data_IF_555237769960
#
_entry.id   IF_555237769960
#
_cell.length_a   1.000
_cell.length_b   1.000
_cell.length_c   1.000
_cell.angle_alpha   90.00
_cell.angle_beta   90.00
_cell.angle_gamma   90.00
#
_symmetry.space_group_name_H-M   'P 1'
#
loop_
_entity.id
_entity.type
_entity.pdbx_description
1 polymer ?
#
# COMPACT_ATOMS: atom_id res chain seq x y z
N UNK A 1 -4.04 12.60 58.53
CA UNK A 1 -4.16 10.72 58.43
C UNK A 1 -3.97 10.03 57.19
N UNK A 2 -3.08 9.60 57.03
CA UNK A 2 -2.65 8.50 56.05
C UNK A 2 -1.55 7.93 56.05
N UNK A 3 -1.40 6.35 56.69
CA UNK A 3 -0.20 5.98 56.88
C UNK A 3 0.15 4.98 55.49
N UNK A 4 1.55 4.67 55.41
CA UNK A 4 1.91 3.63 54.41
C UNK A 4 2.03 2.26 54.71
N UNK A 5 1.59 1.16 53.99
CA UNK A 5 1.56 0.08 54.38
C UNK A 5 2.68 0.11 52.75
N UNK A 6 3.56 -0.90 54.03
CA UNK A 6 4.76 -2.06 53.10
C UNK A 6 4.30 -3.38 53.08
N UNK A 7 4.48 -4.07 51.95
CA UNK A 7 4.63 -5.79 51.98
C UNK A 7 5.69 -6.22 51.25
N UNK A 8 6.78 -6.89 51.97
CA UNK A 8 7.40 -7.66 51.17
C UNK A 8 7.46 -8.83 51.36
N UNK A 9 7.54 -9.71 50.48
CA UNK A 9 7.26 -11.15 50.48
C UNK A 9 7.88 -12.14 49.67
N UNK A 10 9.53 -12.48 50.16
CA UNK A 10 10.05 -12.96 49.47
C UNK A 10 9.38 -14.66 49.34
N UNK A 11 9.61 -15.54 48.43
CA UNK A 11 9.46 -16.86 47.87
C UNK A 11 10.66 -17.64 47.52
N UNK A 12 11.44 -18.09 48.10
CA UNK A 12 12.41 -19.54 47.83
C UNK A 12 11.67 -20.50 47.41
N UNK A 13 11.67 -21.02 46.74
CA UNK A 13 11.82 -22.25 46.61
C UNK A 13 12.86 -23.33 46.05
N UNK A 14 13.29 -24.37 46.69
CA UNK A 14 14.43 -25.10 46.61
C UNK A 14 14.63 -25.95 45.43
N UNK A 15 15.52 -26.36 45.70
CA UNK A 15 16.80 -27.57 45.00
C UNK A 15 16.73 -28.70 44.92
N UNK A 16 16.61 -30.29 44.51
CA UNK A 16 17.13 -31.35 44.33
C UNK A 16 16.63 -32.33 45.34
N UNK A 17 16.65 -33.55 45.75
CA UNK A 17 17.84 -34.18 45.05
C UNK A 17 17.47 -35.93 44.25
N UNK A 18 18.49 -36.70 43.76
CA UNK A 18 18.67 -38.12 43.66
C UNK A 18 18.04 -38.46 42.28
N UNK A 19 18.89 -39.56 41.41
CA UNK A 19 19.86 -40.59 41.65
C UNK A 19 20.18 -41.82 41.14
N UNK A 20 20.35 -42.08 40.44
CA UNK A 20 21.37 -43.25 39.65
C UNK A 20 20.24 -44.42 39.55
N UNK A 21 20.61 -45.54 39.19
CA UNK A 21 21.21 -45.71 37.73
C UNK A 21 20.84 -46.93 36.99
N UNK A 22 21.74 -47.10 35.38
CA UNK A 22 21.84 -48.13 34.56
C UNK A 22 21.00 -48.73 33.83
N UNK A 23 20.64 -49.69 32.97
CA UNK A 23 22.23 -50.13 32.46
C UNK A 23 21.93 -50.11 30.52
N UNK A 24 22.91 -50.77 29.90
CA UNK A 24 23.51 -50.81 28.70
C UNK A 24 22.54 -51.25 27.65
N UNK A 25 23.10 -50.90 25.95
CA UNK A 25 23.80 -51.50 25.09
C UNK A 25 24.27 -50.91 23.92
N UNK A 26 25.22 -51.51 23.41
CA UNK A 26 25.75 -51.56 22.18
C UNK A 26 24.75 -52.02 20.88
N UNK A 27 25.69 -50.80 19.65
CA UNK A 27 25.89 -51.62 18.38
C UNK A 27 25.18 -50.25 17.32
N UNK A 28 25.72 -50.40 15.70
CA UNK A 28 25.56 -49.88 14.39
C UNK A 28 26.81 -49.03 13.90
N UNK A 29 28.12 -49.67 14.04
CA UNK A 29 28.54 -48.58 12.82
C UNK A 29 28.00 -49.41 11.49
N UNK A 30 27.94 -47.69 10.11
CA UNK A 30 28.25 -48.38 9.01
C UNK A 30 29.12 -47.05 8.64
N UNK A 31 29.99 -47.15 8.25
CA UNK A 31 31.37 -46.29 7.10
C UNK A 31 30.96 -45.77 5.61
N UNK A 32 31.18 -44.48 4.91
CA UNK A 32 31.71 -44.76 3.89
C UNK A 32 30.13 -44.22 2.52
N UNK A 33 31.06 -42.93 2.76
CA UNK A 33 31.39 -42.84 0.82
C UNK A 33 31.73 -41.38 1.16
N UNK A 34 32.96 -40.98 -0.27
CA UNK A 34 33.61 -39.91 -0.61
C UNK A 34 33.60 -38.61 -0.38
N UNK A 35 33.78 -38.07 0.17
CA UNK A 35 35.15 -36.86 -0.15
C UNK A 35 34.94 -36.49 -1.98
N UNK A 36 35.39 -35.98 -2.15
CA UNK A 36 35.96 -34.24 -2.21
C UNK A 36 36.58 -33.32 -3.29
N UNK A 37 36.52 -32.08 -3.16
CA UNK A 37 36.74 -31.01 -4.25
C UNK A 37 37.19 -30.03 -3.36
N UNK A 38 38.36 -29.72 -3.60
CA UNK A 38 39.88 -28.56 -3.23
C UNK A 38 40.44 -28.48 -4.41
N UNK A 39 40.19 -26.91 -5.24
CA UNK A 39 41.49 -26.32 -4.90
C UNK A 39 41.61 -24.84 -5.43
N UNK A 40 42.33 -24.07 -4.83
CA UNK A 40 42.94 -22.64 -4.72
C UNK A 40 42.82 -22.26 -6.24
N UNK A 41 43.04 -21.09 -6.31
CA UNK A 41 44.07 -20.09 -6.58
C UNK A 41 43.62 -18.54 -5.85
N UNK A 42 45.65 -17.97 -5.69
CA UNK A 42 45.36 -17.33 -4.51
C UNK A 42 46.93 -16.07 -5.10
N UNK A 43 46.81 -15.00 -4.28
CA UNK A 43 47.53 -13.82 -4.56
C UNK A 43 47.52 -13.43 -6.04
N UNK A 44 48.38 -12.53 -6.54
CA UNK A 44 48.80 -10.95 -5.88
C UNK A 44 48.69 -9.65 -6.27
N UNK A 45 48.78 -8.53 -5.42
CA UNK A 45 49.56 -7.77 -4.15
C UNK A 45 49.30 -6.35 -4.13
N UNK A 46 49.80 -6.01 -2.66
CA UNK A 46 50.26 -4.42 -2.46
C UNK A 46 48.98 -3.15 -2.23
N UNK A 47 49.54 -2.56 -1.37
CA UNK A 47 49.63 -1.19 -1.41
C UNK A 47 50.54 0.20 -2.18
N UNK A 48 50.18 1.47 -2.76
CA UNK A 48 50.27 1.95 -1.33
C UNK A 48 49.66 3.94 -2.15
N UNK A 49 49.28 4.69 -1.16
CA UNK A 49 49.21 6.34 -1.19
C UNK A 49 49.52 7.12 -2.17
N UNK A 50 48.64 7.89 -2.05
CA UNK A 50 48.70 8.93 -2.75
C UNK A 50 48.93 10.18 -4.36
N UNK A 51 48.73 10.17 -4.54
CA UNK A 51 48.56 11.07 -6.18
C UNK A 51 47.23 11.38 -6.32
N UNK A 52 47.12 13.25 -6.24
CA UNK A 52 46.04 14.00 -7.25
C UNK A 52 46.07 14.33 -8.47
N UNK A 53 45.47 13.84 -9.74
CA UNK A 53 45.31 15.13 -10.54
C UNK A 53 43.91 14.46 -11.60
N UNK A 54 43.50 15.45 -12.34
CA UNK A 54 42.07 15.20 -13.03
C UNK A 54 42.77 15.38 -14.71
N UNK A 55 41.96 14.57 -15.58
CA UNK A 55 42.30 15.05 -17.07
C UNK A 55 40.96 14.54 -17.98
N UNK A 56 40.62 15.94 -18.56
CA UNK A 56 39.42 15.63 -19.70
C UNK A 56 39.33 15.13 -20.84
N UNK A 57 39.10 15.42 -21.93
CA UNK A 57 37.64 15.51 -22.65
C UNK A 57 36.94 14.97 -23.67
N UNK A 58 35.92 15.09 -24.32
CA UNK A 58 35.44 15.34 -25.79
C UNK A 58 35.00 14.26 -26.40
N UNK A 59 33.88 14.39 -27.42
CA UNK A 59 33.55 15.54 -27.88
C UNK A 59 32.08 16.29 -28.09
N UNK A 60 31.96 17.09 -28.43
CA UNK A 60 30.57 17.90 -28.30
C UNK A 60 30.38 18.08 -30.88
N UNK A 61 29.75 19.04 -30.98
CA UNK A 61 29.18 19.16 -32.30
C UNK A 61 27.86 18.50 -32.52
N UNK A 62 26.99 18.36 -33.35
CA UNK A 62 26.86 19.91 -34.21
C UNK A 62 25.03 20.55 -34.25
N UNK A 63 25.22 21.37 -34.71
CA UNK A 63 23.40 22.34 -34.77
C UNK A 63 23.71 22.81 -35.94
N UNK A 64 23.33 22.97 -36.88
CA UNK A 64 22.71 24.36 -37.82
C UNK A 64 23.42 24.91 -38.68
N UNK A 65 23.68 24.35 -40.05
CA UNK A 65 23.38 25.91 -40.53
C UNK A 65 23.01 25.58 -42.33
N UNK A 66 21.57 26.00 -42.88
CA UNK A 66 21.11 26.63 -43.82
C UNK A 66 21.57 25.94 -45.13
N UNK A 67 20.04 26.08 -46.03
CA UNK A 67 19.94 26.13 -47.46
C UNK A 67 19.95 24.97 -48.51
N UNK A 68 18.48 24.88 -48.75
CA UNK A 68 18.19 24.75 -50.17
C UNK A 68 16.91 25.27 -50.53
N UNK A 69 17.00 25.66 -51.98
CA UNK A 69 16.25 26.92 -52.28
C UNK A 69 15.07 25.90 -53.44
N UNK A 70 13.87 25.81 -53.21
CA UNK A 70 12.97 25.50 -54.67
C UNK A 70 11.87 26.54 -55.27
N UNK A 71 11.77 27.60 -55.44
CA UNK A 71 11.13 27.60 -56.65
C UNK A 71 9.13 27.67 -56.04
N UNK A 72 8.90 28.92 -56.61
CA UNK A 72 7.14 28.90 -56.71
C UNK A 72 7.41 28.33 -58.12
N UNK A 73 6.00 28.20 -58.52
CA UNK A 73 5.38 27.76 -59.55
C UNK A 73 3.83 28.20 -59.26
N UNK A 74 3.20 29.27 -59.72
CA UNK A 74 1.93 29.33 -59.97
C UNK A 74 1.06 28.69 -61.09
N UNK A 75 -0.20 28.12 -60.93
CA UNK A 75 -0.79 27.93 -61.62
C UNK A 75 -1.90 29.03 -61.97
N UNK A 76 -2.35 28.78 -62.91
CA UNK A 76 -3.52 29.94 -63.74
C UNK A 76 -5.17 29.11 -63.57
N UNK A 77 -5.96 30.15 -63.63
CA UNK A 77 -7.17 30.00 -63.83
C UNK A 77 -7.65 30.22 -65.07
N UNK A 78 -8.42 29.23 -65.57
CA UNK A 78 -9.21 28.92 -66.82
C UNK A 78 -10.51 29.23 -66.31
N UNK A 79 -11.53 30.09 -67.26
CA UNK A 79 -13.14 30.07 -66.87
C UNK A 79 -13.65 29.14 -68.45
N UNK A 80 -14.78 28.49 -67.89
CA UNK A 80 -15.91 28.53 -69.38
C UNK A 80 -16.77 27.69 -69.08
N UNK A 81 -18.12 27.35 -69.66
CA UNK A 81 -19.27 27.28 -68.97
C UNK A 81 -20.19 26.60 -69.39
N UNK A 82 -21.64 26.17 -69.15
CA UNK A 82 -22.79 26.20 -69.39
C UNK A 82 -23.01 24.75 -68.49
N UNK A 83 -24.15 24.20 -68.74
CA UNK A 83 -25.46 25.20 -68.38
C UNK A 83 -26.20 24.72 -67.29
N UNK A 84 -27.50 24.93 -66.87
CA UNK A 84 -28.58 24.36 -66.35
C UNK A 84 -29.29 23.58 -67.13
N UNK A 85 -29.37 22.42 -66.05
CA UNK A 85 -30.47 20.76 -66.09
C UNK A 85 -31.30 21.30 -65.21
N UNK A 86 -32.89 21.54 -65.08
CA UNK A 86 -33.79 21.32 -64.29
C UNK A 86 -34.27 19.64 -64.63
N UNK A 87 -34.28 18.92 -64.22
CA UNK A 87 -35.09 17.58 -63.92
C UNK A 87 -35.91 17.27 -63.15
N UNK A 88 -37.10 17.50 -62.52
CA UNK A 88 -38.48 17.10 -61.81
C UNK A 88 -38.02 15.97 -61.57
N UNK A 89 -38.06 15.70 -59.90
CA UNK A 89 -38.57 14.15 -60.08
C UNK A 89 -39.86 14.41 -58.82
N UNK A 90 -40.06 13.61 -58.53
CA UNK A 90 -41.83 13.17 -57.41
C UNK A 90 -41.57 13.46 -56.18
N UNK A 91 -42.74 13.58 -55.92
CA UNK A 91 -42.96 13.86 -54.66
C UNK A 91 -43.24 12.54 -54.15
N UNK A 92 -42.45 11.98 -52.88
CA UNK A 92 -42.76 10.99 -52.10
C UNK A 92 -42.37 11.73 -50.89
N UNK A 93 -43.45 11.88 -49.85
CA UNK A 93 -43.11 12.02 -48.24
C UNK A 93 -42.21 10.68 -47.56
N UNK A 94 -41.17 10.45 -48.11
CA UNK A 94 -40.06 9.74 -47.72
C UNK A 94 -40.66 10.78 -45.86
N UNK A 95 -40.73 8.83 -45.00
CA UNK A 95 -40.46 9.35 -43.59
C UNK A 95 -38.89 10.17 -43.51
N UNK A 96 -39.54 11.92 -43.23
CA UNK A 96 -38.32 12.33 -41.97
C UNK A 96 -38.30 11.19 -40.79
N UNK A 97 -37.78 9.99 -41.14
CA UNK A 97 -37.18 9.89 -39.55
C UNK A 97 -36.01 11.12 -39.25
N UNK A 98 -36.76 11.32 -38.19
CA UNK A 98 -35.79 12.15 -36.99
C UNK A 98 -34.18 11.64 -36.89
N UNK A 99 -33.34 11.62 -37.85
CA UNK A 99 -32.40 11.89 -37.72
C UNK A 99 -31.81 12.91 -36.59
N UNK A 100 -32.37 12.78 -35.37
CA UNK A 100 -31.82 13.46 -34.56
C UNK A 100 -30.45 13.43 -34.21
N UNK A 101 -30.13 14.84 -34.55
CA UNK A 101 -28.91 15.06 -34.26
C UNK A 101 -28.84 14.70 -32.66
N UNK A 102 -28.09 13.46 -32.20
CA UNK A 102 -27.76 13.31 -30.75
C UNK A 102 -27.13 14.37 -29.46
N UNK A 103 -27.71 15.52 -29.71
CA UNK A 103 -26.92 16.58 -28.65
C UNK A 103 -26.48 15.89 -27.50
N UNK A 104 -24.94 16.54 -27.48
CA UNK A 104 -24.59 15.94 -26.82
C UNK A 104 -25.21 15.85 -24.78
N UNK A 105 -25.75 14.84 -24.91
CA UNK A 105 -26.38 14.71 -23.51
C UNK A 105 -25.86 15.18 -21.98
N UNK A 106 -26.71 16.25 -21.39
CA UNK A 106 -25.54 16.94 -20.43
C UNK A 106 -26.24 15.87 -18.90
N UNK A 107 -25.05 15.25 -19.08
CA UNK A 107 -25.27 14.22 -17.14
C UNK A 107 -25.02 15.58 -16.11
N UNK A 108 -24.86 16.74 -16.05
CA UNK A 108 -24.91 17.45 -15.08
C UNK A 108 -24.90 19.06 -14.90
N UNK A 109 -26.56 19.82 -14.51
CA UNK A 109 -26.51 20.82 -14.73
C UNK A 109 -26.30 22.10 -13.46
N UNK A 110 -25.03 21.74 -12.88
CA UNK A 110 -24.71 22.60 -12.07
C UNK A 110 -23.27 23.19 -12.41
N UNK A 111 -22.72 23.91 -11.68
CA UNK A 111 -21.11 24.52 -12.07
C UNK A 111 -20.02 23.58 -11.67
N UNK A 112 -18.75 23.83 -12.03
CA UNK A 112 -17.42 23.11 -11.10
C UNK A 112 -17.37 23.71 -10.36
N UNK A 113 -17.51 25.12 -9.74
CA UNK A 113 -17.37 26.03 -9.07
C UNK A 113 -18.09 25.18 -7.57
N UNK A 114 -19.26 25.03 -7.56
CA UNK A 114 -20.37 24.36 -6.60
C UNK A 114 -19.65 23.26 -6.19
N UNK A 115 -19.00 22.25 -7.14
CA UNK A 115 -19.00 21.15 -6.31
C UNK A 115 -17.13 21.71 -5.67
N UNK A 116 -16.75 22.12 -6.05
CA UNK A 116 -15.00 22.57 -5.45
C UNK A 116 -14.99 23.12 -4.39
N UNK A 117 -16.45 24.04 -4.33
CA UNK A 117 -16.47 24.53 -3.03
C UNK A 117 -16.51 23.70 -1.33
N UNK A 118 -17.01 22.37 -1.80
CA UNK A 118 -17.04 21.41 -1.13
C UNK A 118 -15.89 20.48 -0.40
N UNK A 119 -14.78 20.91 -1.20
CA UNK A 119 -13.88 20.25 -1.35
C UNK A 119 -12.65 21.71 0.04
N UNK A 120 -12.31 20.95 1.08
CA UNK A 120 -11.31 21.91 1.79
C UNK A 120 -10.10 22.55 1.18
N UNK A 121 -9.20 23.43 1.29
CA UNK A 121 -7.84 23.46 0.93
C UNK A 121 -6.95 22.32 1.51
N UNK A 122 -5.98 22.09 0.82
CA UNK A 122 -4.72 21.73 1.38
C UNK A 122 -4.09 22.15 2.66
N UNK A 123 -3.63 21.15 3.72
CA UNK A 123 -2.90 21.57 4.70
C UNK A 123 -2.07 22.61 4.04
N UNK A 124 -1.56 23.44 4.98
CA UNK A 124 -0.28 24.08 4.72
C UNK A 124 1.07 23.41 5.34
N UNK A 125 1.88 23.48 4.62
CA UNK A 125 3.09 22.27 5.07
C UNK A 125 3.63 22.61 6.44
N UNK A 126 3.83 24.00 6.94
CA UNK A 126 4.48 23.93 8.26
C UNK A 126 3.22 23.61 9.43
N UNK A 127 1.72 23.26 8.85
CA UNK A 127 0.83 23.28 9.87
C UNK A 127 1.02 21.62 10.46
N UNK A 128 0.82 21.07 11.64
CA UNK A 128 0.66 19.71 12.20
C UNK A 128 0.04 19.13 11.02
N UNK A 129 -1.19 18.95 10.50
CA UNK A 129 -1.31 18.23 9.30
C UNK A 129 -0.81 18.21 8.05
N UNK A 130 -0.08 19.48 7.94
CA UNK A 130 1.05 19.13 6.63
C UNK A 130 2.29 18.28 7.08
N UNK A 131 2.62 19.04 7.89
CA UNK A 131 3.84 17.81 8.64
C UNK A 131 3.42 16.33 8.48
N UNK A 132 2.29 16.01 9.30
CA UNK A 132 1.96 14.42 9.12
C UNK A 132 1.59 13.84 8.36
N UNK A 133 0.99 14.81 6.97
CA UNK A 133 1.06 14.16 5.60
C UNK A 133 2.34 13.88 5.15
N UNK A 134 3.31 14.45 5.09
CA UNK A 134 4.88 14.36 5.00
C UNK A 134 5.51 12.86 5.72
N UNK A 135 5.05 12.99 6.51
CA UNK A 135 5.81 11.61 7.48
C UNK A 135 5.16 10.16 7.57
N UNK A 136 4.00 10.73 7.27
CA UNK A 136 3.41 9.58 6.89
C UNK A 136 3.80 8.70 5.21
N UNK A 137 4.45 8.95 4.53
CA UNK A 137 4.92 9.32 3.59
C UNK A 137 6.34 8.19 3.72
N UNK A 138 7.13 9.08 4.71
CA UNK A 138 8.75 8.87 5.42
C UNK A 138 7.96 7.71 5.93
N UNK A 139 7.42 7.77 6.58
CA UNK A 139 7.37 5.73 7.67
C UNK A 139 6.96 4.83 6.85
N UNK A 140 5.95 4.80 5.53
CA UNK A 140 5.51 4.12 4.71
C UNK A 140 6.66 3.69 3.64
N UNK A 141 7.70 4.41 3.48
CA UNK A 141 9.00 3.94 2.27
C UNK A 141 9.91 3.14 3.45
N UNK A 142 9.89 3.47 4.41
CA UNK A 142 10.56 2.93 5.12
C UNK A 142 10.39 1.12 5.64
N UNK A 143 9.48 0.99 5.86
CA UNK A 143 8.74 0.10 5.76
C UNK A 143 7.97 -0.81 4.44
N UNK A 144 7.72 -0.47 3.57
CA UNK A 144 7.10 -0.60 2.16
C UNK A 144 7.80 -2.26 1.65
N UNK A 145 7.14 -3.35 1.84
CA UNK A 145 7.39 -4.79 1.22
C UNK A 145 7.48 -4.93 -0.39
N UNK A 146 8.26 -5.36 -1.16
CA UNK A 146 8.05 -5.58 -2.36
C UNK A 146 6.78 -5.99 -2.89
N UNK A 147 5.89 -6.70 -2.23
CA UNK A 147 4.20 -7.19 -2.75
C UNK A 147 3.52 -5.69 -2.53
N UNK A 148 3.79 -5.08 -1.48
CA UNK A 148 3.06 -3.71 -1.49
C UNK A 148 3.82 -2.96 -3.09
N UNK A 149 5.00 -2.19 -3.33
CA UNK A 149 5.40 -1.89 -4.20
C UNK A 149 4.54 -2.35 -5.51
N UNK A 150 4.87 -3.63 -5.43
CA UNK A 150 4.25 -4.34 -6.65
C UNK A 150 2.63 -3.83 -7.13
N UNK A 151 1.89 -4.09 -6.25
CA UNK A 151 0.43 -3.94 -6.10
C UNK A 151 0.28 -2.22 -5.94
N UNK A 152 1.16 -1.26 -5.60
CA UNK A 152 0.97 0.32 -5.99
C UNK A 152 1.33 0.70 -7.21
N UNK A 153 2.01 -0.65 -8.27
CA UNK A 153 2.38 -0.54 -9.60
C UNK A 153 1.48 -0.72 -10.29
N UNK A 154 0.52 -2.12 -10.22
CA UNK A 154 -0.88 -2.26 -10.46
C UNK A 154 -2.05 -1.55 -9.98
N UNK A 155 -1.46 -0.76 -9.47
CA UNK A 155 -2.58 0.30 -9.47
C UNK A 155 -2.69 1.62 -10.16
N UNK A 156 -1.01 1.86 -10.08
CA UNK A 156 -0.98 2.64 -11.21
C UNK A 156 -1.09 3.27 -12.79
N UNK A 157 -1.80 1.70 -12.99
CA UNK A 157 -1.75 1.39 -15.08
C UNK A 157 -3.30 2.04 -15.01
N UNK A 158 -3.90 2.53 -14.45
CA UNK A 158 -5.45 2.88 -14.46
C UNK A 158 -5.77 2.17 -15.89
N UNK A 159 -6.92 1.76 -16.22
CA UNK A 159 -7.87 1.53 -16.82
C UNK A 159 -8.88 2.12 -16.90
N UNK A 160 -10.01 2.66 -17.89
CA UNK A 160 -11.29 2.53 -17.77
C UNK A 160 -12.47 1.20 -17.28
N UNK A 161 -12.34 0.35 -17.51
CA UNK A 161 -12.42 -1.14 -17.46
C UNK A 161 -12.27 -1.63 -15.85
N UNK A 162 -11.13 -0.97 -15.44
CA UNK A 162 -10.57 -1.65 -14.35
C UNK A 162 -11.63 -2.22 -12.97
N UNK A 163 -12.49 -0.91 -12.54
CA UNK A 163 -13.21 -0.99 -11.60
C UNK A 163 -14.54 -2.00 -12.15
N UNK A 164 -14.81 -2.24 -13.24
CA UNK A 164 -15.83 -3.30 -13.55
C UNK A 164 -15.26 -4.26 -13.57
N UNK A 165 -14.02 -4.67 -13.78
CA UNK A 165 -13.59 -5.91 -14.05
C UNK A 165 -12.90 -6.20 -12.03
N UNK A 166 -12.83 -5.20 -11.13
CA UNK A 166 -12.58 -5.95 -10.06
C UNK A 166 -13.81 -6.84 -9.35
N UNK A 167 -15.05 -6.15 -9.62
CA UNK A 167 -16.36 -6.78 -8.96
C UNK A 167 -17.00 -7.42 -10.48
N UNK A 168 -16.96 -8.14 -11.80
CA UNK A 168 -17.32 -8.77 -12.38
C UNK A 168 -15.93 -9.49 -13.49
N UNK A 169 -15.13 -9.63 -12.89
CA UNK A 169 -13.75 -10.41 -13.18
C UNK A 169 -13.24 -9.79 -14.19
N UNK A 170 -12.20 -10.86 -15.28
CA UNK A 170 -11.28 -10.06 -16.34
C UNK A 170 -12.54 -10.63 -17.25
N UNK A 171 -12.86 -10.63 -17.80
CA UNK A 171 -14.00 -10.35 -19.17
C UNK A 171 -14.40 -9.67 -19.00
N UNK A 172 -14.24 -8.04 -18.12
CA UNK A 172 -14.90 -7.00 -18.17
C UNK A 172 -13.87 -6.45 -19.20
N UNK A 173 -14.08 -6.54 -20.14
CA UNK A 173 -13.65 -5.90 -21.04
C UNK A 173 -14.19 -4.46 -22.18
N UNK A 174 -13.64 -3.89 -23.07
CA UNK A 174 -14.23 -2.64 -23.70
C UNK A 174 -15.19 -3.50 -24.71
N UNK A 175 -14.82 -4.75 -25.59
CA UNK A 175 -15.39 -5.47 -26.44
C UNK A 175 -16.36 -6.40 -25.70
N UNK A 176 -16.61 -6.77 -24.22
CA UNK A 176 -17.82 -7.32 -23.55
C UNK A 176 -18.66 -6.24 -23.21
N UNK A 177 -18.35 -5.25 -22.77
CA UNK A 177 -18.83 -4.39 -22.42
C UNK A 177 -18.96 -2.39 -22.89
N UNK A 178 -19.19 -2.60 -24.16
CA UNK A 178 -18.64 -1.34 -25.15
C UNK A 178 -19.94 -0.65 -24.47
N UNK A 179 -21.21 -0.69 -24.61
CA UNK A 179 -21.85 0.46 -23.74
C UNK A 179 -21.82 0.98 -22.50
N UNK A 180 -21.39 0.08 -21.48
CA UNK A 180 -20.78 0.65 -20.53
C UNK A 180 -19.40 1.36 -20.28
N UNK A 181 -18.42 0.85 -21.42
CA UNK A 181 -17.55 1.69 -21.82
C UNK A 181 -17.35 2.72 -22.32
N UNK A 182 -18.69 3.13 -22.97
CA UNK A 182 -18.78 4.58 -23.51
C UNK A 182 -19.77 5.69 -22.54
N UNK A 183 -20.79 5.12 -21.96
CA UNK A 183 -21.20 5.53 -20.82
C UNK A 183 -20.20 6.25 -19.60
N UNK A 184 -19.26 5.72 -19.35
CA UNK A 184 -18.24 5.82 -18.61
C UNK A 184 -17.37 6.98 -19.05
N UNK A 185 -16.74 6.99 -20.64
CA UNK A 185 -16.16 7.96 -20.64
C UNK A 185 -16.93 9.33 -21.56
N UNK A 186 -18.66 8.91 -21.53
CA UNK A 186 -19.38 10.21 -21.62
C UNK A 186 -19.20 10.72 -20.16
N UNK A 187 -19.54 9.98 -18.88
CA UNK A 187 -19.80 10.82 -17.45
C UNK A 187 -18.44 10.97 -16.93
N UNK A 188 -17.12 11.59 -17.62
CA UNK A 188 -16.22 11.45 -17.37
C UNK A 188 -15.68 13.14 -17.18
N UNK A 189 -16.87 13.49 -18.02
CA UNK A 189 -16.26 15.04 -18.21
C UNK A 189 -16.25 16.11 -17.48
N UNK A 190 -17.08 16.14 -16.55
CA UNK A 190 -17.50 17.03 -15.55
C UNK A 190 -16.42 16.88 -14.01
N UNK A 191 -16.21 15.44 -13.63
CA UNK A 191 -15.51 15.24 -12.70
C UNK A 191 -14.06 15.48 -13.04
N UNK A 192 -13.59 15.38 -14.51
CA UNK A 192 -12.21 15.99 -15.10
C UNK A 192 -11.88 17.47 -15.28
N UNK A 193 -13.21 18.43 -15.06
CA UNK A 193 -13.21 19.51 -14.66
C UNK A 193 -12.79 19.82 -13.63
N UNK A 194 -13.60 19.28 -12.80
CA UNK A 194 -13.18 19.47 -11.18
C UNK A 194 -11.60 19.11 -10.68
N UNK A 195 -11.25 18.20 -11.09
CA UNK A 195 -9.79 17.80 -10.92
C UNK A 195 -9.42 18.58 -11.21
N UNK A 196 -9.18 19.02 -12.86
CA UNK A 196 -8.48 20.14 -13.06
C UNK A 196 -8.34 22.13 -12.81
N UNK A 197 -10.01 21.90 -12.29
CA UNK A 197 -9.69 23.33 -11.61
C UNK A 197 -8.98 23.32 -10.09
N UNK A 198 -9.56 22.49 -9.38
CA UNK A 198 -8.87 22.01 -7.96
C UNK A 198 -7.07 22.41 -8.18
N UNK A 199 -6.79 21.54 -9.18
CA UNK A 199 -5.46 21.91 -9.47
C UNK A 199 -4.50 23.00 -9.35
N UNK A 200 -5.43 23.79 -10.27
CA UNK A 200 -5.03 25.40 -10.68
C UNK A 200 -5.50 26.06 -9.83
N UNK A 201 -6.38 25.84 -8.81
CA UNK A 201 -6.55 26.81 -7.81
C UNK A 201 -5.38 26.58 -6.21
N UNK A 202 -5.26 25.18 -5.93
CA UNK A 202 -4.26 25.22 -5.04
C UNK A 202 -3.04 24.95 -5.27
N UNK A 203 -2.30 24.57 -6.41
CA UNK A 203 -0.98 24.39 -6.61
C UNK A 203 -0.14 23.48 -5.80
N UNK A 204 -0.52 22.60 -5.09
CA UNK A 204 0.52 21.92 -4.25
C UNK A 204 1.16 20.82 -5.12
N UNK A 205 2.51 20.95 -4.28
CA UNK A 205 3.20 20.38 -5.29
C UNK A 205 3.58 18.93 -4.18
N UNK A 206 3.77 18.14 -5.27
CA UNK A 206 4.01 16.59 -4.68
C UNK A 206 4.54 16.24 -3.61
N UNK A 207 4.78 15.16 -3.46
CA UNK A 207 5.47 14.67 -1.84
C UNK A 207 7.51 14.87 -2.07
N UNK A 208 7.71 14.50 -3.61
CA UNK A 208 9.03 14.22 -3.73
C UNK A 208 9.27 15.55 -4.49
N UNK A 209 8.64 16.51 -4.63
CA UNK A 209 8.98 17.98 -4.68
C UNK A 209 9.10 18.65 -3.51
N UNK A 210 8.37 18.58 -2.27
CA UNK A 210 8.70 19.21 -1.07
C UNK A 210 9.98 18.59 -0.42
N UNK A 211 10.72 17.10 -0.63
CA UNK A 211 11.40 16.52 0.56
C UNK A 211 11.94 15.44 -0.80
N UNK A 212 13.36 15.46 -0.69
CA UNK A 212 14.46 15.08 -1.09
C UNK A 212 14.13 13.35 -0.64
N UNK A 213 13.99 13.02 0.34
CA UNK A 213 13.78 12.10 1.45
C UNK A 213 12.56 11.00 0.18
N UNK A 214 11.54 11.45 -0.02
CA UNK A 214 10.98 11.03 -0.66
C UNK A 214 10.91 10.39 -2.00
N UNK A 215 11.14 9.02 -1.92
CA UNK A 215 11.69 8.01 -3.06
C UNK A 215 10.09 7.43 -3.77
N UNK A 216 9.68 7.86 -5.19
CA UNK A 216 8.61 7.16 -5.44
C UNK A 216 8.90 5.71 -6.03
N UNK A 217 7.67 5.09 -5.61
CA UNK A 217 7.85 3.46 -6.27
C UNK A 217 6.87 3.35 -7.53
N UNK A 218 6.00 3.99 -8.20
CA UNK A 218 4.74 4.26 -9.41
C UNK A 218 5.71 5.11 -10.26
N UNK A 219 4.56 5.24 -11.35
CA UNK A 219 5.28 6.51 -12.49
C UNK A 219 4.98 7.25 -12.19
N UNK A 220 5.89 8.75 -12.19
CA UNK A 220 5.91 10.25 -11.85
C UNK A 220 5.46 10.66 -12.57
N UNK A 221 3.73 11.25 -11.58
CA UNK A 221 2.85 12.30 -12.29
C UNK A 221 3.63 13.44 -13.13
N UNK A 222 2.52 14.23 -14.01
CA UNK A 222 3.08 15.19 -14.70
C UNK A 222 2.52 16.53 -13.95
N UNK A 223 1.42 16.40 -13.43
CA UNK A 223 0.37 17.25 -12.81
C UNK A 223 0.78 17.36 -11.52
N UNK A 224 -0.37 18.84 -10.91
CA UNK A 224 0.04 19.13 -9.43
C UNK A 224 -0.27 17.87 -8.80
N UNK A 225 -0.36 18.21 -7.14
CA UNK A 225 -0.57 17.10 -5.82
C UNK A 225 -2.15 17.08 -5.79
N UNK A 226 -2.16 18.26 -5.49
CA UNK A 226 -4.53 18.60 -4.49
C UNK A 226 -5.64 18.53 -5.51
N UNK A 227 -6.36 18.24 -5.74
CA UNK A 227 -7.07 16.47 -5.23
C UNK A 227 -6.43 15.32 -6.12
N UNK A 228 -6.31 14.29 -5.40
CA UNK A 228 -6.17 13.55 -5.95
C UNK A 228 -6.92 12.68 -7.25
N UNK A 229 -6.26 13.09 -8.53
CA UNK A 229 -6.81 12.54 -9.52
C UNK A 229 -6.98 11.08 -9.96
N UNK A 230 -6.33 10.28 -9.43
CA UNK A 230 -6.43 8.99 -8.94
C UNK A 230 -7.98 8.24 -8.52
N UNK A 231 -7.59 8.77 -7.19
CA UNK A 231 -8.75 8.77 -6.12
C UNK A 231 -10.12 9.43 -6.32
N UNK A 232 -10.10 10.18 -7.45
CA UNK A 232 -11.23 11.01 -7.87
C UNK A 232 -11.87 10.21 -9.07
N UNK A 233 -11.31 9.73 -9.48
CA UNK A 233 -11.44 8.68 -10.91
C UNK A 233 -12.02 7.70 -9.93
N UNK A 234 -11.51 7.09 -9.34
CA UNK A 234 -11.54 5.59 -8.58
C UNK A 234 -12.96 5.61 -7.83
N UNK A 235 -13.56 6.80 -6.80
CA UNK A 235 -14.22 7.35 -6.21
C UNK A 235 -15.37 7.55 -7.12
N UNK A 236 -15.70 8.32 -7.64
CA UNK A 236 -16.52 8.50 -8.98
C UNK A 236 -17.05 7.20 -9.66
N UNK A 237 -16.30 6.15 -10.42
CA UNK A 237 -16.90 5.52 -10.95
C UNK A 237 -17.58 4.20 -9.73
N UNK A 238 -16.83 4.32 -8.65
CA UNK A 238 -17.08 3.67 -7.71
C UNK A 238 -18.48 3.91 -6.96
N UNK A 239 -19.05 4.95 -7.25
CA UNK A 239 -20.18 5.86 -6.75
C UNK A 239 -21.20 5.54 -7.85
N UNK A 240 -21.04 5.61 -9.46
CA UNK A 240 -21.54 5.06 -10.77
C UNK A 240 -21.79 3.51 -10.54
N UNK A 241 -21.00 2.65 -10.12
CA UNK A 241 -21.13 1.44 -10.02
C UNK A 241 -21.59 0.86 -9.05
N UNK A 242 -22.08 1.80 -7.53
CA UNK A 242 -22.92 1.40 -6.96
C UNK A 242 -24.08 1.41 -6.97
N UNK A 243 -24.62 2.62 -7.49
CA UNK A 243 -25.53 3.18 -8.18
C UNK A 243 -26.14 1.79 -9.07
N UNK A 244 -25.27 1.28 -9.96
CA UNK A 244 -26.40 0.54 -11.09
C UNK A 244 -26.54 -0.83 -9.92
N UNK A 245 -25.27 -0.85 -9.34
CA UNK A 245 -25.41 -2.08 -8.49
C UNK A 245 -24.99 -2.16 -6.71
N UNK A 246 -26.15 -1.82 -6.14
CA UNK A 246 -25.78 -1.14 -4.55
C UNK A 246 -25.55 -2.57 -3.81
N UNK A 247 -25.59 -4.05 -4.06
CA UNK A 247 -25.25 -4.72 -4.05
C UNK A 247 -24.10 -5.30 -3.65
N UNK A 248 -23.02 -4.45 -4.88
CA UNK A 248 -21.67 -4.98 -4.50
C UNK A 248 -21.21 -3.73 -4.58
N UNK A 249 -21.65 -2.72 -3.65
CA UNK A 249 -20.55 -1.62 -3.07
C UNK A 249 -19.70 -1.80 -1.86
N UNK A 250 -19.84 -2.84 -1.29
CA UNK A 250 -18.67 -3.12 -0.82
C UNK A 250 -17.26 -3.18 -1.64
N UNK A 251 -17.38 -3.63 -2.92
CA UNK A 251 -16.30 -4.15 -3.95
C UNK A 251 -16.03 -2.82 -4.49
N UNK A 252 -16.64 -1.97 -4.61
CA UNK A 252 -16.42 -0.49 -5.14
C UNK A 252 -15.30 0.18 -3.80
N UNK A 253 -16.31 0.44 -2.97
CA UNK A 253 -15.93 0.82 -1.42
C UNK A 253 -14.05 0.38 -1.37
N UNK A 254 -14.03 -1.16 -1.53
CA UNK A 254 -12.84 -1.18 -1.42
C UNK A 254 -11.69 -1.06 -1.92
N UNK A 255 -12.13 -1.06 -3.61
CA UNK A 255 -10.67 -0.88 -4.58
C UNK A 255 -10.75 1.06 -4.89
N UNK A 256 -11.79 1.46 -3.74
CA UNK A 256 -11.22 2.73 -3.91
C UNK A 256 -10.19 3.36 -2.89
N UNK A 257 -10.14 2.50 -1.41
CA UNK A 257 -9.73 2.44 -0.57
C UNK A 257 -8.23 1.92 -1.12
N UNK A 258 -8.07 0.93 -1.79
CA UNK A 258 -7.13 0.71 -2.16
C UNK A 258 -6.40 1.14 -3.24
N UNK A 259 -6.85 1.98 -4.04
CA UNK A 259 -6.77 2.67 -5.17
C UNK A 259 -5.71 3.98 -4.34
N UNK A 260 -6.43 4.41 -2.80
CA UNK A 260 -5.75 5.69 -2.57
C UNK A 260 -5.08 5.55 -1.79
N UNK A 261 -4.55 4.45 -1.14
CA UNK A 261 -3.65 4.10 -0.42
C UNK A 261 -1.86 3.64 -1.24
N UNK A 262 -2.38 3.02 -2.24
CA UNK A 262 -1.45 2.93 -3.22
C UNK A 262 -0.67 4.65 -4.55
N UNK A 263 -1.30 5.16 -3.92
CA UNK A 263 -1.02 6.41 -4.19
C UNK A 263 -0.25 7.05 -3.11
N UNK A 264 -0.28 6.83 -1.64
CA UNK A 264 0.51 7.53 -0.84
C UNK A 264 1.59 6.72 -0.45
N UNK A 265 1.67 5.48 -0.36
CA UNK A 265 2.65 4.20 -0.71
C UNK A 265 2.92 4.37 -1.94
N UNK A 266 3.03 4.90 -3.11
CA UNK A 266 3.53 5.13 -4.07
C UNK A 266 4.38 6.69 -4.27
N UNK A 267 4.41 7.55 -3.24
CA UNK A 267 5.17 8.68 -2.64
C UNK A 267 4.50 9.53 -3.41
N UNK A 268 3.84 9.59 -4.35
CA UNK A 268 3.15 10.69 -5.31
C UNK A 268 1.72 11.37 -4.54
N UNK A 269 1.31 11.08 -3.43
CA UNK A 269 -0.05 11.83 -3.33
C UNK A 269 0.20 12.06 -1.52
N UNK A 270 -0.30 12.98 -1.16
CA UNK A 270 -0.29 12.91 0.14
C UNK A 270 -1.76 12.36 1.14
N UNK A 271 -2.32 12.14 1.85
CA UNK A 271 -3.36 11.43 2.85
C UNK A 271 -4.22 12.30 2.75
N UNK A 272 -3.73 13.68 2.88
CA UNK A 272 -5.22 14.46 2.63
C UNK A 272 -5.29 15.13 0.72
N UNK A 273 -4.19 14.33 -0.08
CA UNK A 273 -4.78 14.26 -1.30
C UNK A 273 -5.74 13.77 -1.94
N UNK A 274 -5.75 12.12 -1.06
CA UNK A 274 -6.64 11.03 -1.42
C UNK A 274 -7.82 11.14 -0.90
N UNK A 275 -7.68 11.91 0.57
CA UNK A 275 -9.67 11.84 0.51
C UNK A 275 -10.01 12.95 0.09
N UNK A 276 -9.53 14.25 -0.24
CA UNK A 276 -9.66 15.16 -0.97
C UNK A 276 -10.14 14.78 -2.51
N UNK A 277 -9.63 14.09 -3.05
CA UNK A 277 -10.07 13.03 -4.61
C UNK A 277 -10.82 12.42 -4.40
N UNK A 278 -11.16 11.31 -3.06
CA UNK A 278 -12.22 10.28 -2.85
C UNK A 278 -13.92 11.45 -2.86
N UNK A 279 -13.54 12.29 -1.55
CA UNK A 279 -14.90 12.99 -1.89
C UNK A 279 -15.50 13.80 -2.79
N UNK A 280 -14.60 14.86 -3.44
CA UNK A 280 -14.94 15.29 -4.74
C UNK A 280 -15.39 14.21 -5.62
N UNK A 281 -15.06 13.00 -5.98
CA UNK A 281 -15.27 11.94 -6.55
C UNK A 281 -16.93 11.70 -6.46
N UNK A 282 -17.13 11.05 -5.59
CA UNK A 282 -18.37 10.78 -4.51
C UNK A 282 -19.46 11.88 -4.84
N UNK A 283 -19.05 13.15 -4.33
CA UNK A 283 -20.28 14.20 -4.59
C UNK A 283 -19.89 14.67 -6.07
N UNK A 284 -19.64 14.40 -6.94
CA UNK A 284 -19.79 14.70 -8.19
C UNK A 284 -20.82 13.60 -8.58
N UNK A 285 -20.28 12.26 -8.26
CA UNK A 285 -21.29 11.00 -8.88
C UNK A 285 -22.59 11.25 -8.35
N UNK A 286 -22.76 11.64 -7.25
CA UNK A 286 -24.22 12.23 -6.07
C UNK A 286 -25.11 12.94 -7.13
N UNK A 287 -24.10 14.22 -7.20
CA UNK A 287 -24.54 15.60 -8.14
C UNK A 287 -25.09 14.87 -9.49
N UNK A 288 -24.35 14.41 -10.06
CA UNK A 288 -25.13 13.74 -11.35
C UNK A 288 -25.62 13.12 -10.87
N UNK A 289 -25.95 11.90 -10.38
CA UNK A 289 -27.45 11.02 -10.00
C UNK A 289 -28.46 11.66 -9.88
N UNK A 290 -28.65 13.07 -9.69
CA UNK A 290 -29.48 13.63 -9.77
C UNK A 290 -30.51 14.26 -11.35
N UNK A 291 -29.42 13.82 -12.30
CA UNK A 291 -30.05 14.27 -13.57
C UNK A 291 -30.81 13.07 -14.08
N UNK A 292 -31.58 13.09 -14.69
CA UNK A 292 -32.26 11.82 -15.70
C UNK A 292 -31.46 11.26 -17.16
N UNK A 293 -30.46 12.05 -17.50
CA UNK A 293 -29.59 11.30 -18.44
C UNK A 293 -28.93 10.31 -17.46
N UNK A 294 -28.21 10.78 -16.52
CA UNK A 294 -27.35 10.16 -15.57
C UNK A 294 -28.30 8.67 -15.39
N UNK A 295 -29.23 8.85 -14.61
CA UNK A 295 -30.32 7.91 -14.16
C UNK A 295 -30.34 7.00 -15.08
N UNK A 296 -30.80 7.40 -16.55
CA UNK A 296 -30.87 6.68 -17.78
C UNK A 296 -29.59 5.98 -18.01
N UNK A 297 -28.58 6.74 -17.91
CA UNK A 297 -26.96 5.68 -18.07
C UNK A 297 -26.57 4.77 -16.91
N UNK A 298 -27.36 5.11 -15.87
CA UNK A 298 -27.23 3.96 -14.86
C UNK A 298 -28.10 2.70 -15.31
N UNK A 299 -29.17 2.75 -15.43
CA UNK A 299 -30.19 2.02 -16.28
C UNK A 299 -29.04 0.83 -16.98
N UNK A 300 -28.77 1.40 -17.95
CA UNK A 300 -28.06 1.11 -19.00
C UNK A 300 -26.73 0.27 -19.41
N UNK A 301 -26.10 0.59 -18.02
CA UNK A 301 -24.96 0.38 -17.25
C UNK A 301 -25.44 -1.40 -16.89
N UNK A 302 -26.60 -1.53 -15.93
CA UNK A 302 -27.24 -1.87 -15.01
C UNK A 302 -27.91 -3.57 -16.44
N UNK A 303 -28.28 -2.96 -16.92
CA UNK A 303 -29.25 -3.76 -18.14
C UNK A 303 -27.69 -4.66 -19.31
N UNK A 304 -26.93 -3.87 -19.07
CA UNK A 304 -26.23 -4.64 -20.02
C UNK A 304 -24.76 -5.53 -19.19
N UNK A 305 -24.66 -5.40 -18.67
CA UNK A 305 -24.12 -6.38 -16.97
C UNK A 305 -24.90 -7.11 -16.80
N UNK A 306 -25.94 -7.18 -16.43
CA UNK A 306 -26.93 -8.08 -16.12
C UNK A 306 -27.53 -9.06 -17.20
N UNK A 307 -27.66 -8.13 -18.04
CA UNK A 307 -27.41 -9.47 -19.37
C UNK A 307 -27.03 -10.17 -19.94
N UNK A 308 -25.03 -9.48 -19.67
CA UNK A 308 -24.13 -10.30 -19.88
C UNK A 308 -24.10 -11.52 -18.54
N UNK A 309 -23.96 -11.13 -17.37
CA UNK A 309 -24.19 -12.03 -16.56
C UNK A 309 -24.77 -13.49 -16.46
N UNK A 310 -26.31 -13.37 -17.04
CA UNK A 310 -27.20 -14.43 -17.52
C UNK A 310 -26.63 -15.20 -18.43
N UNK A 311 -25.95 -14.49 -19.91
CA UNK A 311 -25.12 -15.48 -20.55
C UNK A 311 -23.81 -16.33 -19.90
N UNK A 312 -22.84 -15.43 -19.10
CA UNK A 312 -21.92 -15.60 -18.26
C UNK A 312 -22.20 -15.74 -16.73
N UNK A 313 -22.37 -17.37 -16.25
CA UNK A 313 -22.74 -17.24 -14.74
C UNK A 313 -21.50 -17.19 -13.54
N UNK A 314 -20.45 -17.16 -14.69
CA UNK A 314 -18.69 -17.10 -14.27
C UNK A 314 -18.74 -15.71 -13.43
N UNK A 315 -19.21 -14.61 -13.99
CA UNK A 315 -19.72 -13.37 -13.87
C UNK A 315 -19.96 -12.64 -12.68
N UNK A 316 -21.32 -13.71 -12.39
CA UNK A 316 -21.75 -13.05 -11.01
C UNK A 316 -21.11 -14.28 -9.79
N UNK A 317 -20.77 -15.47 -9.96
CA UNK A 317 -20.06 -15.99 -8.90
C UNK A 317 -18.74 -15.06 -8.47
N UNK A 318 -18.23 -14.53 -10.16
CA UNK A 318 -16.95 -13.72 -9.30
C UNK A 318 -17.29 -12.84 -8.46
N UNK A 319 -18.44 -11.85 -8.97
CA UNK A 319 -18.81 -10.75 -8.14
C UNK A 319 -19.39 -11.07 -6.59
N UNK A 320 -19.93 -12.30 -6.59
CA UNK A 320 -20.60 -13.01 -4.94
C UNK A 320 -19.53 -13.71 -4.44
N UNK A 321 -18.34 -14.27 -4.83
CA UNK A 321 -16.90 -14.57 -3.86
C UNK A 321 -16.13 -13.09 -3.73
N UNK A 322 -16.28 -12.31 -4.72
CA UNK A 322 -15.33 -10.72 -4.36
C UNK A 322 -16.29 -10.03 -3.23
N UNK A 323 -17.09 -10.16 -3.23
CA UNK A 323 -18.14 -9.45 -2.30
C UNK A 323 -18.03 -10.37 -0.64
N UNK A 324 -17.84 -11.52 -0.52
CA UNK A 324 -17.32 -12.30 0.26
C UNK A 324 -16.17 -12.56 0.68
N UNK A 325 -15.42 -11.80 0.16
CA UNK A 325 -13.75 -11.68 0.58
C UNK A 325 -13.35 -10.61 0.97
N UNK A 326 -14.25 -8.87 0.53
CA UNK A 326 -14.52 -7.83 1.18
C UNK A 326 -15.14 -7.71 2.06
N UNK A 327 -16.21 -8.32 2.63
CA UNK A 327 -17.04 -8.57 4.10
C UNK A 327 -16.79 -9.17 5.02
N UNK A 328 -15.90 -10.10 4.38
CA UNK A 328 -15.50 -11.19 5.62
C UNK A 328 -14.55 -9.98 6.60
N UNK A 329 -14.83 -10.52 7.43
CA UNK A 329 -14.00 -10.03 9.11
C UNK A 329 -12.70 -9.91 8.56
N UNK A 330 -11.75 -8.94 8.91
CA UNK A 330 -10.23 -9.24 8.59
C UNK A 330 -9.89 -10.52 9.83
N UNK A 331 -9.19 -11.09 8.81
CA UNK A 331 -8.74 -12.34 9.58
C UNK A 331 -7.30 -11.70 10.21
N UNK A 332 -7.18 -11.61 11.32
CA UNK A 332 -6.48 -10.48 12.26
C UNK A 332 -4.80 -10.75 11.57
N UNK A 333 -4.78 -9.76 11.07
CA UNK A 333 -2.88 -9.73 10.56
C UNK A 333 -1.85 -9.68 11.62
N UNK A 334 -2.41 -9.15 12.71
CA UNK A 334 -1.42 -10.10 13.90
C UNK A 334 -1.85 -11.57 14.11
N UNK A 335 -1.21 -12.12 14.08
CA UNK A 335 -1.06 -13.67 13.51
C UNK A 335 -2.16 -14.24 15.12
N UNK A 336 -3.25 -14.84 14.69
CA UNK A 336 -3.89 -15.43 15.90
C UNK A 336 -3.59 -15.92 17.25
N UNK A 337 -2.99 -14.67 18.20
CA UNK A 337 -2.73 -15.49 19.26
C UNK A 337 -3.22 -16.32 20.03
N UNK A 338 -2.47 -17.59 20.46
CA UNK A 338 -3.53 -18.41 20.53
C UNK A 338 -3.90 -18.42 21.97
N UNK A 339 -4.84 -18.75 22.79
CA UNK A 339 -5.49 -18.66 24.21
C UNK A 339 -4.51 -19.33 24.75
N UNK A 340 -3.63 -19.71 24.44
CA UNK A 340 -2.40 -20.22 25.61
C UNK A 340 -1.20 -19.83 25.59
N UNK A 341 -1.00 -18.82 24.42
CA UNK A 341 0.15 -17.61 24.20
C UNK A 341 0.49 -16.68 25.60
N UNK A 342 1.82 -16.96 25.75
CA UNK A 342 2.16 -16.01 27.09
C UNK A 342 3.23 -15.10 26.89
N UNK A 343 3.02 -13.83 27.13
CA UNK A 343 3.84 -12.68 27.25
C UNK A 343 4.60 -12.37 28.84
N UNK A 344 5.64 -12.42 28.63
CA UNK A 344 6.59 -12.14 29.71
C UNK A 344 7.62 -10.95 29.54
N UNK A 345 7.43 -9.69 30.40
CA UNK A 345 7.90 -8.19 30.59
C UNK A 345 8.86 -9.17 32.18
N UNK A 346 10.21 -8.70 31.30
CA UNK A 346 11.25 -9.19 32.32
C UNK A 346 12.37 -8.00 32.66
N UNK A 347 11.84 -6.76 33.46
CA UNK A 347 12.99 -5.84 33.71
C UNK A 347 14.36 -6.31 34.92
N UNK A 348 15.33 -5.60 34.18
CA UNK A 348 16.41 -5.82 35.28
C UNK A 348 17.12 -4.25 35.28
N UNK A 349 17.69 -3.99 36.76
CA UNK A 349 18.52 -2.85 36.88
C UNK A 349 20.02 -3.50 37.02
N UNK A 350 20.73 -3.47 36.45
CA UNK A 350 22.58 -3.97 36.68
C UNK A 350 22.84 -2.92 37.65
N UNK A 351 23.71 -3.44 38.38
CA UNK A 351 24.82 -3.04 39.58
C UNK A 351 25.67 -1.82 38.15
N UNK A 352 26.22 -0.84 38.73
CA UNK A 352 27.03 -0.26 37.68
C UNK A 352 28.50 -0.81 37.36
N UNK A 353 29.16 -1.45 39.04
CA UNK A 353 30.09 -2.44 38.61
C UNK A 353 30.13 -3.43 38.29
N UNK A 354 29.23 -4.02 37.56
CA UNK A 354 28.96 -5.29 36.83
C UNK A 354 27.75 -5.05 35.80
N UNK A 355 27.44 -3.77 34.94
CA UNK A 355 26.84 -3.94 34.06
C UNK A 355 27.28 -4.61 32.60
N UNK A 356 28.66 -4.33 32.44
CA UNK A 356 29.40 -5.41 31.11
C UNK A 356 29.37 -6.35 31.22
N UNK A 357 29.54 -7.33 32.44
CA UNK A 357 28.64 -8.80 32.88
C UNK A 357 27.37 -9.28 32.99
N UNK A 358 26.08 -8.16 33.36
CA UNK A 358 25.00 -8.84 33.21
C UNK A 358 24.59 -7.71 31.39
N UNK A 359 25.05 -7.30 30.70
CA UNK A 359 25.12 -7.26 29.53
C UNK A 359 25.29 -8.24 28.62
N UNK A 360 26.65 -8.97 29.22
CA UNK A 360 26.99 -10.16 27.84
C UNK A 360 26.19 -11.40 28.65
N UNK A 361 25.32 -11.29 29.60
CA UNK A 361 24.56 -12.99 30.24
C UNK A 361 23.25 -12.66 29.33
N UNK A 362 22.40 -11.33 29.62
CA UNK A 362 21.51 -10.86 28.93
C UNK A 362 21.76 -11.02 27.46
N UNK A 363 23.11 -10.82 26.22
CA UNK A 363 23.09 -11.18 25.00
C UNK A 363 23.03 -12.53 24.80
N UNK A 364 23.77 -13.37 25.95
CA UNK A 364 24.06 -14.64 25.88
C UNK A 364 22.81 -15.71 26.00
N UNK A 365 21.59 -15.16 26.95
CA UNK A 365 20.24 -15.27 27.15
C UNK A 365 19.58 -15.80 25.84
N UNK A 366 19.31 -14.36 25.25
CA UNK A 366 18.84 -13.69 24.14
C UNK A 366 19.15 -14.93 22.71
N UNK A 367 20.41 -15.50 22.60
CA UNK A 367 20.68 -16.18 21.83
C UNK A 367 20.75 -17.72 22.14
N UNK A 368 20.87 -18.13 23.11
CA UNK A 368 19.66 -19.39 23.51
C UNK A 368 18.30 -19.38 23.60
N UNK A 369 17.81 -18.63 24.06
CA UNK A 369 16.14 -18.72 24.04
C UNK A 369 15.50 -18.72 22.71
N UNK A 370 16.08 -17.86 21.79
CA UNK A 370 15.48 -17.55 20.38
C UNK A 370 15.94 -19.12 19.24
N UNK A 371 16.13 -20.06 20.00
CA UNK A 371 16.50 -21.37 18.86
C UNK A 371 15.71 -22.39 19.65
N UNK A 372 14.85 -21.67 21.00
CA UNK A 372 14.37 -22.72 21.40
C UNK A 372 12.81 -23.05 20.43
N UNK A 373 12.34 -24.27 20.38
CA UNK A 373 11.04 -24.59 19.66
C UNK A 373 9.91 -23.90 20.64
N UNK A 374 9.54 -23.79 21.58
CA UNK A 374 8.59 -22.96 22.76
C UNK A 374 8.60 -21.34 22.64
N UNK A 375 10.13 -20.84 22.04
CA UNK A 375 9.90 -19.19 22.00
C UNK A 375 9.27 -19.04 20.33
N UNK A 376 8.67 -17.60 20.37
CA UNK A 376 8.03 -16.74 19.89
C UNK A 376 8.71 -15.62 19.37
N UNK A 377 9.34 -14.71 20.11
CA UNK A 377 9.77 -13.92 20.54
C UNK A 377 10.32 -13.78 21.88
N UNK A 378 12.02 -13.10 21.67
CA UNK A 378 12.68 -13.07 22.72
C UNK A 378 13.38 -11.49 22.66
N UNK A 379 13.19 -10.23 22.68
CA UNK A 379 13.50 -9.25 22.29
C UNK A 379 14.24 -8.64 23.45
N UNK A 380 15.38 -8.06 23.95
CA UNK A 380 15.79 -7.52 24.82
C UNK A 380 16.00 -6.07 24.63
N UNK A 381 16.06 -4.81 25.27
CA UNK A 381 15.86 -3.72 25.32
C UNK A 381 16.80 -3.03 26.47
N UNK A 382 17.02 -1.98 26.07
CA UNK A 382 17.57 -1.16 26.84
C UNK A 382 17.13 0.50 27.25
N UNK A 383 16.85 0.85 28.59
CA UNK A 383 16.28 2.04 28.81
C UNK A 383 16.99 3.25 28.18
N UNK A 384 16.08 4.26 27.57
CA UNK A 384 16.65 5.21 26.75
C UNK A 384 17.78 6.33 27.77
N UNK A 385 17.10 5.90 29.16
CA UNK A 385 17.32 7.56 30.57
C UNK A 385 18.05 6.52 31.25
N UNK A 386 18.27 5.50 31.97
CA UNK A 386 19.12 4.61 32.60
C UNK A 386 19.80 3.54 31.60
N UNK A 387 20.89 3.74 31.53
CA UNK A 387 21.84 2.81 30.85
C UNK A 387 22.09 1.32 31.47
N UNK A 388 21.58 1.18 32.94
CA UNK A 388 21.79 0.31 33.74
C UNK A 388 20.08 -0.94 33.91
N UNK A 389 19.58 -0.22 33.31
CA UNK A 389 18.23 -0.96 32.96
C UNK A 389 17.97 -1.10 31.86
N UNK A 390 18.05 -2.82 31.77
CA UNK A 390 17.16 -3.92 30.79
C UNK A 390 15.53 -4.29 31.02
N UNK A 391 15.36 -4.37 29.58
CA UNK A 391 13.82 -5.10 29.59
C UNK A 391 13.52 -6.31 28.73
N UNK A 392 13.66 -7.47 28.77
CA UNK A 392 13.33 -8.30 27.81
C UNK A 392 11.70 -8.56 27.64
N UNK A 393 11.15 -8.55 26.60
CA UNK A 393 10.36 -8.72 25.95
C UNK A 393 9.74 -10.37 25.13
N UNK A 394 9.29 -11.13 25.70
CA UNK A 394 9.08 -12.34 25.82
C UNK A 394 7.83 -13.13 25.32
N UNK A 395 7.61 -13.93 24.33
CA UNK A 395 6.26 -14.24 23.61
C UNK A 395 6.70 -15.81 23.44
N UNK A 396 5.92 -16.63 24.26
CA UNK A 396 5.81 -17.81 24.31
C UNK A 396 4.97 -19.19 23.67
N UNK A 397 4.92 -20.15 23.37
CA UNK A 397 3.84 -20.65 22.93
C UNK A 397 2.45 -21.03 24.10
N UNK A 398 2.98 -21.87 25.19
CA UNK A 398 2.34 -22.33 26.36
C UNK A 398 3.44 -22.14 27.36
N UNK A 399 2.11 -22.24 28.75
CA UNK A 399 3.42 -22.39 30.13
C UNK A 399 4.55 -23.38 29.91
N UNK A 400 4.56 -24.76 29.34
CA UNK A 400 5.19 -25.76 28.97
C UNK A 400 6.82 -25.84 28.60
N UNK A 401 6.30 -24.41 27.56
CA UNK A 401 7.50 -23.99 26.79
C UNK A 401 8.53 -22.94 28.02
N UNK A 402 7.80 -22.24 28.66
CA UNK A 402 8.23 -21.44 30.02
C UNK A 402 9.12 -22.52 30.91
N UNK A 403 8.86 -23.44 30.90
CA UNK A 403 8.83 -24.58 32.49
C UNK A 403 10.26 -25.28 31.77
N UNK A 404 10.12 -25.74 30.08
CA UNK A 404 11.54 -25.69 29.53
C UNK A 404 12.57 -24.97 29.69
N UNK A 405 12.11 -23.67 29.06
CA UNK A 405 13.01 -22.75 29.11
C UNK A 405 13.62 -22.07 30.55
N UNK A 406 12.87 -22.50 31.54
CA UNK A 406 13.34 -22.04 33.02
C UNK A 406 14.08 -23.57 33.57
N UNK A 407 14.45 -24.29 32.48
CA UNK A 407 15.46 -25.24 32.89
C UNK A 407 16.64 -25.34 31.68
N UNK A 408 16.71 -24.68 30.95
CA UNK A 408 17.97 -24.97 29.97
C UNK A 408 19.23 -24.52 30.50
N UNK A 409 20.00 -24.87 30.09
CA UNK A 409 21.42 -24.74 30.06
C UNK A 409 21.95 -22.91 30.27
N UNK A 410 21.34 -22.51 29.04
CA UNK A 410 21.57 -21.10 28.91
C UNK A 410 20.59 -20.26 29.53
N UNK A 411 19.71 -20.53 30.48
CA UNK A 411 18.59 -19.90 31.06
C UNK A 411 19.39 -20.09 32.68
N UNK A 412 20.17 -21.15 32.84
CA UNK A 412 20.23 -20.95 34.15
C UNK A 412 21.73 -20.53 34.56
N UNK A 413 22.70 -20.97 33.54
CA UNK A 413 23.73 -20.35 32.80
C UNK A 413 23.46 -18.56 33.44
N UNK A 414 22.54 -18.51 33.04
CA UNK A 414 22.20 -16.62 33.08
C UNK A 414 21.74 -16.20 34.18
N UNK A 415 20.96 -16.99 35.07
CA UNK A 415 20.72 -16.91 36.35
C UNK A 415 21.73 -16.77 37.51
N UNK A 416 22.50 -17.57 37.61
CA UNK A 416 23.73 -17.71 38.28
C UNK A 416 24.59 -16.57 37.72
N UNK A 417 24.60 -16.28 36.55
CA UNK A 417 25.63 -14.71 36.24
C UNK A 417 24.94 -13.84 36.56
N UNK A 418 23.83 -13.56 36.83
CA UNK A 418 23.19 -12.10 37.03
C UNK A 418 23.02 -12.15 38.79
N UNK A 419 22.81 -13.10 39.29
CA UNK A 419 22.90 -13.14 40.84
C UNK A 419 23.92 -12.60 41.54
N UNK A 420 23.27 -11.80 42.30
CA UNK A 420 24.10 -10.32 43.13
C UNK A 420 24.40 -9.25 42.59
N UNK A 421 24.11 -9.46 41.45
CA UNK A 421 24.98 -8.39 40.35
C UNK A 421 24.24 -7.59 39.75
N UNK A 422 22.41 -7.66 39.80
CA UNK A 422 21.31 -6.52 40.12
C UNK A 422 21.16 -5.52 41.32
N UNK A 423 20.26 -4.68 41.01
CA UNK A 423 19.72 -4.02 42.20
C UNK A 423 18.36 -4.37 42.10
N UNK A 424 17.47 -4.90 41.06
CA UNK A 424 16.23 -5.41 41.25
C UNK A 424 16.03 -5.66 39.32
N UNK A 425 15.14 -7.01 39.61
CA UNK A 425 14.28 -7.96 38.82
C UNK A 425 12.78 -7.70 39.33
N UNK A 426 12.05 -7.97 38.31
CA UNK A 426 10.59 -7.81 38.05
C UNK A 426 10.62 -8.67 37.01
N UNK A 427 9.55 -9.52 36.80
CA UNK A 427 8.68 -10.93 35.76
C UNK A 427 7.18 -10.67 35.83
N UNK A 428 6.95 -10.18 34.82
CA UNK A 428 5.37 -10.28 34.68
C UNK A 428 5.00 -11.36 33.32
N UNK A 429 4.11 -12.02 33.91
CA UNK A 429 3.58 -12.97 33.06
C UNK A 429 2.33 -12.46 32.66
N UNK A 430 1.71 -12.21 31.39
CA UNK A 430 0.58 -11.58 30.75
C UNK A 430 -0.04 -12.38 29.41
N UNK A 431 -1.26 -12.05 29.52
CA UNK A 431 -1.99 -12.54 28.42
C UNK A 431 -3.00 -11.25 27.90
N UNK A 432 -2.91 -11.57 26.26
CA UNK A 432 -3.36 -10.73 25.44
C UNK A 432 -5.13 -10.56 25.69
N UNK A 433 -5.70 -9.76 26.22
CA UNK A 433 -7.51 -10.12 26.63
C UNK A 433 -8.18 -9.31 25.32
N UNK A 434 -7.29 -8.48 24.36
CA UNK A 434 -8.05 -7.65 22.97
C UNK A 434 -7.19 -7.06 22.43
#
# INVERSE_FOLDING_TARGET
>A
MLSPCRSKTSVWVLLMPSMMPKDTRLAGKRKSCARKTITKLRNTFLRNANGREPIRPAPETCCTKQSVSRILKTFPMKKHPFPILLLLIALTPWLSGQSGETGKKNYYTGTAEDLLSLVPPPPADDSPAGMADLETILQLQRDRTPEQIARAKRIDSHSSTQMGAVAFGPSFTKENFPRTTALMQELRATRSKMIGNGKEIWKRPRPYQRSKEVVICVKKPKDLSYPSGHSATGAFRGALYSAAFPEYKPIFDAQVRETMWCRVLGGVHYPTDVMAGRDLGIRTAEAMLKNPDTQAAIKEIRDEITAYMKKHPEVEAHAKQRLAEVTAKPVSRRGKTSKDQLKIIATLVAKESHKSAVRNALTAVVDGTRKEPGNISYALHQDTVNPLKYTIIEVWKNQEAIDLHNKSAHFLAFAETIKDKVDSLSIDIIREIY
#
